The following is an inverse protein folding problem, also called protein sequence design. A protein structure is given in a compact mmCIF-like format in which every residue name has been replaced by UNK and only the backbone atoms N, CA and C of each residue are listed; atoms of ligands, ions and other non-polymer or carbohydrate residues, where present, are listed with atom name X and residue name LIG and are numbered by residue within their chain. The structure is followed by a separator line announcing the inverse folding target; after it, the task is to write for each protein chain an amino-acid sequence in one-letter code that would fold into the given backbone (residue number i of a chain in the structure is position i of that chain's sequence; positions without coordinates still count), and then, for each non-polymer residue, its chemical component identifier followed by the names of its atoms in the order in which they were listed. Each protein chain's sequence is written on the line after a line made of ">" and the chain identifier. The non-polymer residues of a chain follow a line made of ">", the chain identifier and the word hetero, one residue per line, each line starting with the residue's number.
data_IF_514018910228
#
_entry.id   IF_514018910228
#
_cell.length_a   1.000
_cell.length_b   1.000
_cell.length_c   1.000
_cell.angle_alpha   90.00
_cell.angle_beta   90.00
_cell.angle_gamma   90.00
#
_symmetry.space_group_name_H-M   'P 1'
#
loop_
_entity.id
_entity.type
_entity.pdbx_description
1 polymer ?
#
# COMPACT_ATOMS: atom_id res chain seq x y z
N UNK A 1 -18.88 -21.56 -7.40
CA UNK A 1 -17.82 -21.88 -8.23
C UNK A 1 -16.28 -21.08 -7.74
N UNK A 2 -16.95 -19.55 -7.06
CA UNK A 2 -16.05 -18.71 -6.66
C UNK A 2 -15.02 -18.99 -5.27
N UNK A 3 -15.59 -20.21 -4.69
CA UNK A 3 -15.13 -20.73 -3.52
C UNK A 3 -13.93 -21.90 -3.98
N UNK A 4 -14.40 -22.56 -4.90
CA UNK A 4 -13.28 -23.49 -5.36
C UNK A 4 -11.79 -22.87 -5.99
N UNK A 5 -12.07 -21.41 -6.12
CA UNK A 5 -10.93 -21.15 -7.70
C UNK A 5 -10.48 -20.25 -6.04
N UNK A 6 -11.02 -19.72 -4.85
CA UNK A 6 -10.65 -18.95 -3.92
C UNK A 6 -9.56 -20.35 -3.42
N UNK A 7 -10.43 -21.17 -2.77
CA UNK A 7 -8.94 -22.27 -2.29
C UNK A 7 -7.89 -22.81 -3.00
N UNK A 8 -8.00 -23.21 -4.50
CA UNK A 8 -6.48 -23.36 -5.37
C UNK A 8 -5.75 -22.45 -5.66
N UNK A 9 -6.61 -20.88 -5.78
CA UNK A 9 -5.47 -19.66 -5.44
C UNK A 9 -4.45 -20.09 -4.11
N UNK A 10 -5.25 -20.09 -2.86
CA UNK A 10 -4.78 -20.18 -2.01
C UNK A 10 -3.50 -21.45 -1.73
N UNK A 11 -3.95 -22.53 -2.44
CA UNK A 11 -2.91 -23.74 -2.30
C UNK A 11 -1.74 -23.41 -3.00
N UNK A 12 -1.90 -22.43 -4.23
CA UNK A 12 -0.73 -22.05 -5.16
C UNK A 12 0.44 -21.22 -4.85
N UNK A 13 -0.04 -20.70 -3.43
CA UNK A 13 0.82 -19.80 -2.68
C UNK A 13 1.06 -20.60 -1.12
N UNK A 14 1.12 -21.68 -0.85
CA UNK A 14 1.23 -21.97 0.28
C UNK A 14 2.46 -22.58 0.46
N UNK A 15 2.64 -23.42 -0.84
CA UNK A 15 4.22 -24.52 0.11
C UNK A 15 4.99 -25.08 -1.96
N UNK A 16 4.24 -24.50 -2.59
CA UNK A 16 5.12 -24.99 -4.10
C UNK A 16 6.29 -24.49 -4.35
N UNK A 17 7.62 -24.97 -4.29
CA UNK A 17 8.91 -23.78 -4.84
C UNK A 17 8.35 -23.90 -6.66
N UNK A 18 7.76 -24.74 -7.31
CA UNK A 18 8.00 -24.86 -8.17
C UNK A 18 6.25 -24.89 -8.75
N UNK A 19 5.95 -23.02 -9.38
CA UNK A 19 4.90 -22.82 -10.38
C UNK A 19 4.06 -23.62 -11.56
N UNK A 20 3.56 -24.51 -11.58
CA UNK A 20 2.64 -24.77 -12.81
C UNK A 20 3.38 -23.96 -14.19
N UNK A 21 3.43 -24.65 -15.52
CA UNK A 21 4.12 -23.77 -16.07
C UNK A 21 2.55 -22.80 -16.39
N UNK A 22 3.17 -21.75 -17.05
CA UNK A 22 1.88 -20.52 -17.37
C UNK A 22 1.69 -20.72 -19.15
N UNK A 23 0.56 -21.01 -19.33
CA UNK A 23 0.16 -20.82 -21.08
C UNK A 23 -0.38 -19.35 -21.38
N UNK A 24 0.32 -19.01 -21.66
CA UNK A 24 0.82 -17.52 -21.85
C UNK A 24 -0.54 -17.09 -23.23
N UNK A 25 -0.61 -18.62 -24.05
CA UNK A 25 -1.12 -18.20 -25.21
C UNK A 25 -2.92 -17.89 -24.52
N UNK A 26 -3.10 -18.76 -23.51
CA UNK A 26 -4.56 -18.58 -22.64
C UNK A 26 -4.92 -16.97 -21.76
N UNK A 27 -3.97 -16.46 -22.18
CA UNK A 27 -3.94 -15.20 -21.10
C UNK A 27 -4.56 -13.85 -21.72
N UNK A 28 -4.97 -13.03 -21.36
CA UNK A 28 -5.58 -11.49 -21.71
C UNK A 28 -4.69 -11.01 -22.08
N UNK A 29 -4.82 -9.74 -22.78
CA UNK A 29 -3.55 -8.33 -22.96
C UNK A 29 -3.48 -7.73 -21.86
N UNK A 30 -4.16 -7.62 -20.97
CA UNK A 30 -3.67 -7.20 -19.99
C UNK A 30 -3.08 -7.57 -18.87
N UNK A 31 -3.31 -9.26 -18.82
CA UNK A 31 -2.57 -10.15 -18.10
C UNK A 31 -1.00 -10.01 -18.48
N UNK A 32 -0.98 -10.44 -19.75
CA UNK A 32 0.40 -10.41 -20.30
C UNK A 32 1.26 -8.99 -20.46
N UNK A 33 0.52 -7.63 -20.58
CA UNK A 33 1.23 -6.78 -19.43
C UNK A 33 1.54 -6.84 -18.30
N UNK A 34 0.73 -7.15 -17.70
CA UNK A 34 1.10 -7.41 -16.26
C UNK A 34 2.03 -7.86 -15.86
N UNK A 35 2.04 -9.02 -16.39
CA UNK A 35 3.61 -9.75 -16.19
C UNK A 35 4.17 -8.98 -16.64
N UNK A 36 4.44 -8.50 -17.90
CA UNK A 36 5.72 -8.01 -18.22
C UNK A 36 6.55 -6.56 -17.92
N UNK A 37 5.27 -5.58 -17.18
CA UNK A 37 5.65 -4.88 -15.94
C UNK A 37 6.35 -5.15 -14.47
N UNK A 38 5.48 -6.84 -14.56
CA UNK A 38 6.52 -6.83 -13.04
C UNK A 38 8.17 -7.60 -13.52
N UNK A 39 7.89 -8.13 -14.56
CA UNK A 39 9.44 -8.71 -15.55
C UNK A 39 10.28 -7.28 -15.56
N UNK A 40 9.53 -5.87 -16.19
CA UNK A 40 10.33 -4.71 -16.37
C UNK A 40 10.79 -4.86 -14.27
N UNK A 41 10.25 -4.83 -13.61
CA UNK A 41 10.15 -4.08 -12.50
C UNK A 41 11.77 -5.07 -11.79
N UNK A 42 11.47 -6.59 -11.55
CA UNK A 42 12.22 -7.50 -11.48
C UNK A 42 13.59 -6.74 -12.39
N UNK A 43 13.58 -6.69 -13.75
CA UNK A 43 14.81 -6.64 -14.13
C UNK A 43 15.37 -4.83 -13.66
N UNK A 44 14.77 -3.79 -13.35
CA UNK A 44 14.94 -2.78 -12.58
C UNK A 44 16.00 -3.13 -11.19
N UNK A 45 15.22 -3.86 -10.30
CA UNK A 45 15.51 -4.26 -9.15
C UNK A 45 16.82 -4.59 -8.98
N UNK A 46 17.40 -5.60 -10.31
CA UNK A 46 18.75 -6.49 -10.34
C UNK A 46 19.64 -5.81 -10.81
N UNK A 47 19.00 -4.27 -11.47
CA UNK A 47 20.03 -3.44 -12.42
C UNK A 47 20.95 -2.55 -11.22
N UNK A 48 21.84 -1.44 -12.07
CA UNK A 48 22.43 -0.43 -11.29
C UNK A 48 22.10 0.32 -9.82
N UNK A 49 20.55 0.89 -10.56
CA UNK A 49 19.91 1.16 -9.17
C UNK A 49 18.19 0.93 -9.14
N UNK A 50 18.70 0.01 -8.07
CA UNK A 50 17.16 -1.16 -7.26
C UNK A 50 16.44 -0.15 -6.94
N UNK A 51 16.90 1.16 -6.93
CA UNK A 51 15.40 2.02 -5.99
C UNK A 51 14.68 2.92 -6.95
N UNK A 52 15.12 2.90 -8.38
CA UNK A 52 14.66 3.63 -9.77
C UNK A 52 12.94 3.51 -9.78
N UNK A 53 12.79 2.16 -8.98
CA UNK A 53 11.25 2.15 -9.24
C UNK A 53 10.51 1.60 -7.78
N UNK A 54 9.85 2.61 -7.53
CA UNK A 54 8.89 2.39 -6.03
C UNK A 54 8.05 1.11 -6.14
N UNK A 55 7.82 1.26 -4.56
CA UNK A 55 6.61 0.05 -4.04
C UNK A 55 5.25 0.06 -5.09
N UNK A 56 5.28 -1.20 -5.66
CA UNK A 56 3.78 -1.35 -6.58
C UNK A 56 2.42 -1.06 -5.23
N UNK A 57 1.61 -0.30 -5.86
CA UNK A 57 0.78 -0.01 -5.31
C UNK A 57 -0.83 -0.70 -5.82
N UNK A 58 -1.51 -1.24 -4.66
CA UNK A 58 -2.63 -2.14 -5.79
C UNK A 58 -3.52 -1.32 -5.01
N UNK A 59 -4.39 -0.35 -6.49
CA UNK A 59 -5.38 0.33 -5.78
C UNK A 59 -7.03 -1.14 -5.67
N UNK A 60 -7.61 -0.41 -5.04
CA UNK A 60 -9.34 -0.80 -4.75
C UNK A 60 -8.74 -2.18 -4.13
N UNK A 61 -8.11 -2.56 -3.49
CA UNK A 61 -7.91 -3.67 -2.33
C UNK A 61 -8.76 -4.20 -1.39
N UNK A 62 -9.89 -5.46 -2.04
CA UNK A 62 -11.31 -5.41 -1.09
C UNK A 62 -11.11 -6.74 -0.87
N UNK A 63 -9.78 -7.47 -0.71
CA UNK A 63 -10.14 -8.85 0.08
C UNK A 63 -7.96 -9.18 0.29
N UNK A 64 -8.05 -10.04 1.17
CA UNK A 64 -6.97 -10.78 0.76
C UNK A 64 -6.44 -11.46 -0.48
N UNK A 65 -7.32 -11.99 -1.59
CA UNK A 65 -7.52 -12.46 -2.31
C UNK A 65 -6.60 -11.79 -3.43
N UNK A 66 -6.76 -10.67 -3.24
CA UNK A 66 -6.24 -9.57 -4.21
C UNK A 66 -4.64 -9.26 -4.53
N UNK A 67 -4.38 -9.22 -3.14
CA UNK A 67 -2.62 -9.09 -2.51
C UNK A 67 -2.37 -10.08 -2.71
N UNK A 68 -2.45 -11.40 -2.85
CA UNK A 68 -1.99 -13.04 -2.97
C UNK A 68 -1.99 -12.88 -4.57
N UNK A 69 -3.14 -12.13 -5.20
CA UNK A 69 -2.78 -12.65 -6.54
C UNK A 69 -1.74 -12.05 -7.24
N UNK A 70 -1.09 -10.71 -6.81
CA UNK A 70 -0.33 -9.98 -7.30
C UNK A 70 0.71 -10.87 -6.79
N UNK A 71 1.19 -11.30 -5.36
CA UNK A 71 2.93 -11.73 -5.29
C UNK A 71 2.83 -13.07 -6.45
N UNK A 72 1.42 -14.03 -6.18
CA UNK A 72 1.79 -15.08 -7.17
C UNK A 72 2.05 -14.98 -8.51
N UNK A 73 1.26 -13.33 -9.50
CA UNK A 73 2.11 -12.99 -10.52
C UNK A 73 3.28 -12.33 -10.42
N UNK A 74 3.85 -12.03 -9.37
CA UNK A 74 5.13 -12.04 -9.57
C UNK A 74 6.01 -13.34 -9.74
N UNK A 75 5.74 -13.44 -8.74
CA UNK A 75 6.39 -15.79 -8.60
C UNK A 75 6.59 -15.93 -10.24
N UNK A 76 5.54 -15.54 -10.71
CA UNK A 76 5.36 -16.16 -12.81
C UNK A 76 5.81 -15.37 -13.40
N UNK A 77 6.67 -13.65 -12.95
CA UNK A 77 7.28 -12.75 -13.25
C UNK A 77 8.99 -12.89 -12.80
N UNK A 78 9.40 -14.04 -12.15
CA UNK A 78 10.59 -14.50 -12.22
C UNK A 78 10.94 -14.19 -10.30
N UNK A 79 10.24 -13.47 -9.82
CA UNK A 79 10.42 -13.35 -8.64
C UNK A 79 10.36 -14.43 -7.19
N UNK A 80 11.50 -14.63 -6.52
CA UNK A 80 11.73 -15.66 -6.23
C UNK A 80 10.48 -16.36 -5.05
N UNK A 81 10.94 -17.42 -4.39
CA UNK A 81 9.57 -18.53 -4.05
C UNK A 81 9.48 -18.79 -2.31
N UNK A 82 10.61 -17.89 -1.97
CA UNK A 82 10.49 -17.82 -0.59
C UNK A 82 10.25 -16.96 0.52
N UNK A 83 11.27 -15.44 -0.50
CA UNK A 83 10.62 -14.41 -0.24
C UNK A 83 10.63 -13.27 -1.40
N UNK A 84 9.68 -12.15 -2.22
CA UNK A 84 9.53 -11.54 -2.64
C UNK A 84 10.22 -10.49 -2.69
N UNK A 85 10.95 -9.43 -3.25
CA UNK A 85 11.82 -7.86 -3.71
C UNK A 85 10.38 -7.13 -3.42
N UNK A 86 9.25 -7.31 -4.38
CA UNK A 86 8.43 -6.61 -4.83
C UNK A 86 7.61 -6.33 -3.20
N UNK A 87 7.59 -5.07 -3.53
CA UNK A 87 7.27 -4.07 -2.01
C UNK A 87 5.91 -3.57 -2.69
N UNK A 88 4.69 -4.81 -2.24
CA UNK A 88 3.18 -4.74 -2.28
C UNK A 88 2.72 -3.52 -1.52
N UNK A 89 2.00 -2.89 -1.86
CA UNK A 89 1.23 -1.55 -0.57
C UNK A 89 0.02 -1.43 -1.43
N UNK A 90 -0.93 -2.31 -0.23
CA UNK A 90 -2.69 -2.34 -0.25
C UNK A 90 -2.97 -0.49 -0.13
N UNK A 91 -3.43 -0.46 -1.20
CA UNK A 91 -4.82 0.95 -1.14
C UNK A 91 -6.12 0.66 -0.85
N UNK A 92 -6.87 0.96 0.37
CA UNK A 92 -8.04 0.61 1.09
C UNK A 92 -8.60 2.32 0.76
N UNK A 93 -9.57 2.31 -0.22
CA UNK A 93 -10.41 3.51 -0.97
C UNK A 93 -11.54 3.65 -0.30
N UNK A 94 -12.53 2.59 -0.17
CA UNK A 94 -13.89 3.10 0.49
C UNK A 94 -14.24 2.58 1.74
N UNK A 95 -15.12 3.79 2.52
CA UNK A 95 -15.31 3.58 3.70
C UNK A 95 -15.70 1.88 3.93
N UNK A 96 -16.22 0.74 3.31
CA UNK A 96 -16.23 -0.59 3.64
C UNK A 96 -14.60 -1.31 2.94
N UNK A 97 -13.61 -0.69 2.53
CA UNK A 97 -12.37 -1.20 2.29
C UNK A 97 -11.97 -1.01 3.86
N UNK A 98 -11.53 0.11 4.15
CA UNK A 98 -11.04 0.66 5.42
C UNK A 98 -11.50 0.25 6.57
N UNK A 99 -13.15 -0.26 6.96
CA UNK A 99 -13.32 -1.23 7.97
C UNK A 99 -13.34 -2.76 7.57
N UNK A 100 -12.69 -3.10 6.75
CA UNK A 100 -12.23 -4.64 6.44
C UNK A 100 -10.89 -4.46 6.54
N UNK A 101 -10.10 -3.64 5.95
CA UNK A 101 -8.71 -3.69 5.99
C UNK A 101 -8.08 -4.45 7.12
N UNK A 102 -8.44 -4.23 8.32
CA UNK A 102 -7.72 -5.27 9.71
C UNK A 102 -7.71 -6.66 9.24
N UNK A 103 -8.60 -6.81 8.88
CA UNK A 103 -8.85 -8.50 8.81
C UNK A 103 -8.66 -8.82 7.60
N UNK A 104 -8.42 -8.53 6.60
CA UNK A 104 -7.73 -8.83 5.25
C UNK A 104 -6.54 -8.66 5.51
N UNK A 105 -5.40 -8.03 6.06
CA UNK A 105 -4.34 -8.25 6.37
C UNK A 105 -4.07 -9.18 7.69
N UNK A 106 -4.78 -9.82 8.37
CA UNK A 106 -4.67 -10.79 9.59
C UNK A 106 -4.72 -12.34 8.44
N UNK A 107 -5.59 -12.44 7.43
CA UNK A 107 -5.85 -13.31 6.42
C UNK A 107 -4.44 -13.38 5.43
N UNK A 108 -4.08 -12.35 4.88
CA UNK A 108 -2.68 -12.22 4.20
C UNK A 108 -1.54 -12.77 4.97
N UNK A 109 -1.41 -12.47 6.19
CA UNK A 109 -0.45 -12.97 7.26
C UNK A 109 -0.51 -14.24 7.69
N UNK A 110 -1.87 -14.79 7.24
CA UNK A 110 -1.76 -16.80 7.58
C UNK A 110 -1.02 -17.03 6.64
N UNK A 111 -0.25 -16.45 5.43
CA UNK A 111 0.63 -17.19 4.15
C UNK A 111 2.20 -16.39 4.50
N UNK A 112 2.86 -17.83 4.65
CA UNK A 112 4.33 -17.56 4.98
C UNK A 112 4.67 -16.58 4.39
N UNK A 113 5.21 -17.25 3.18
CA UNK A 113 5.47 -15.82 2.00
C UNK A 113 4.78 -14.29 1.94
N UNK A 114 3.61 -14.51 2.33
CA UNK A 114 2.96 -12.76 2.18
C UNK A 114 3.63 -11.87 3.56
N UNK A 115 3.78 -12.97 4.57
CA UNK A 115 4.38 -12.50 5.72
C UNK A 115 5.98 -11.76 5.88
N UNK A 116 6.67 -13.01 4.70
CA UNK A 116 8.15 -12.60 4.72
C UNK A 116 7.97 -11.54 3.38
N UNK A 117 7.46 -11.41 2.47
CA UNK A 117 7.61 -10.50 1.67
C UNK A 117 6.86 -9.02 1.83
N UNK A 118 6.05 -8.79 2.56
CA UNK A 118 5.16 -7.70 2.71
C UNK A 118 5.44 -6.87 4.02
N UNK A 119 6.47 -6.87 4.23
CA UNK A 119 7.37 -6.37 5.49
C UNK A 119 8.62 -6.04 4.80
N UNK A 120 9.51 -4.80 5.58
CA UNK A 120 10.69 -4.27 4.90
C UNK A 120 11.86 -5.23 6.04
N UNK A 121 12.30 -4.63 6.00
CA UNK A 121 14.07 -5.42 6.86
C UNK A 121 13.66 -4.69 8.34
N UNK A 122 13.28 -3.83 8.96
CA UNK A 122 12.68 -3.12 10.17
C UNK A 122 11.36 -3.17 10.28
N UNK A 123 10.77 -4.15 9.73
CA UNK A 123 9.38 -5.09 10.08
C UNK A 123 8.03 -3.95 10.51
N UNK A 124 8.63 -3.28 9.21
CA UNK A 124 7.38 -2.29 8.60
C UNK A 124 6.70 -2.88 7.41
N UNK A 125 5.42 -2.53 7.23
CA UNK A 125 4.29 -2.65 5.94
C UNK A 125 3.71 -1.35 5.63
N UNK A 126 3.84 -1.18 4.50
CA UNK A 126 3.66 0.49 4.16
C UNK A 126 1.88 -0.14 3.63
N UNK A 127 0.81 0.61 3.72
CA UNK A 127 -0.48 0.82 3.63
C UNK A 127 -1.07 2.13 3.06
N UNK A 128 -1.51 2.14 2.00
CA UNK A 128 -2.18 3.24 1.68
C UNK A 128 -3.42 3.23 2.00
N UNK A 129 -4.05 4.92 2.52
CA UNK A 129 -5.23 5.06 2.52
C UNK A 129 -5.75 5.98 1.88
N UNK A 130 -6.81 5.87 1.06
CA UNK A 130 -7.97 6.83 0.38
C UNK A 130 -8.79 7.62 1.13
N UNK A 131 -8.52 9.08 0.56
CA UNK A 131 -9.29 10.16 1.52
C UNK A 131 -10.22 10.67 0.14
N UNK A 132 -10.17 10.50 -1.35
CA UNK A 132 -10.92 11.36 -2.15
C UNK A 132 -12.20 9.99 -1.80
N UNK A 133 -12.03 9.13 -2.48
CA UNK A 133 -12.83 8.25 -2.50
C UNK A 133 -13.58 7.54 -1.49
N UNK A 134 -12.94 7.55 -0.06
CA UNK A 134 -13.71 7.13 1.15
C UNK A 134 -14.95 8.49 1.55
N UNK A 135 -14.33 10.15 1.04
CA UNK A 135 -15.03 11.05 1.35
C UNK A 135 -16.40 11.10 -0.04
N UNK A 136 -16.06 10.59 -0.91
CA UNK A 136 -16.89 10.61 -1.85
C UNK A 136 -17.93 9.68 -1.47
N UNK A 137 -17.40 8.26 -0.65
CA UNK A 137 -18.41 6.87 -0.34
C UNK A 137 -18.93 8.07 0.59
N UNK A 138 -18.93 8.02 1.40
CA UNK A 138 -19.37 8.61 2.92
C UNK A 138 -19.42 10.12 3.40
N UNK A 139 -18.85 10.45 2.43
CA UNK A 139 -19.20 12.45 2.99
C UNK A 139 -17.31 12.54 4.21
N UNK A 140 -17.63 13.55 4.77
CA UNK A 140 -15.78 14.47 5.23
C UNK A 140 -16.24 13.95 6.59
N UNK A 141 -17.20 13.71 7.37
CA UNK A 141 -17.40 13.05 8.75
C UNK A 141 -17.07 11.74 8.90
N UNK A 142 -17.69 11.00 8.00
CA UNK A 142 -17.82 9.75 7.73
C UNK A 142 -16.72 9.24 7.06
N UNK A 143 -15.60 9.78 6.17
CA UNK A 143 -14.46 9.52 6.22
C UNK A 143 -13.50 9.74 7.42
N UNK A 144 -13.56 10.96 8.04
CA UNK A 144 -12.21 11.23 8.73
C UNK A 144 -12.48 10.26 9.81
N UNK A 145 -13.44 9.94 10.45
CA UNK A 145 -13.63 9.24 11.91
C UNK A 145 -13.34 7.44 11.52
N UNK A 146 -14.05 6.98 9.75
CA UNK A 146 -13.08 5.68 9.38
C UNK A 146 -11.76 5.87 9.27
N UNK A 147 -11.07 6.38 8.57
CA UNK A 147 -10.03 6.56 8.23
C UNK A 147 -8.82 6.42 9.56
N UNK A 148 -9.14 7.29 10.70
CA UNK A 148 -8.90 7.33 12.19
C UNK A 148 -8.67 5.72 12.88
N UNK A 149 -10.26 5.56 13.15
CA UNK A 149 -10.73 3.93 13.42
C UNK A 149 -9.44 2.70 12.74
N UNK A 150 -9.81 3.02 11.46
CA UNK A 150 -8.71 2.17 10.48
C UNK A 150 -7.34 2.36 10.94
N UNK A 151 -6.84 3.12 11.08
CA UNK A 151 -5.57 3.03 11.15
C UNK A 151 -4.85 2.72 12.59
N UNK A 152 -5.74 2.88 14.04
CA UNK A 152 -5.47 2.54 14.89
C UNK A 152 -6.33 0.58 14.53
N UNK A 153 -7.09 0.29 14.04
CA UNK A 153 -7.40 -1.19 13.84
C UNK A 153 -6.12 -2.09 13.23
N UNK A 154 -6.03 -1.02 11.76
CA UNK A 154 -4.88 -1.68 11.14
C UNK A 154 -3.39 -2.01 11.85
N UNK A 155 -3.00 -1.03 12.84
CA UNK A 155 -1.67 -1.25 13.87
C UNK A 155 -2.04 -2.26 14.47
N UNK A 156 -3.18 -2.52 15.44
CA UNK A 156 -3.36 -2.97 16.31
C UNK A 156 -2.94 -5.16 15.20
N UNK A 157 -4.05 -5.08 14.51
CA UNK A 157 -3.42 -6.20 13.43
C UNK A 157 -2.52 -6.36 12.96
N UNK A 158 -1.62 -5.55 12.85
CA UNK A 158 -0.30 -5.93 12.35
C UNK A 158 0.46 -5.81 13.50
N UNK A 159 0.83 -5.51 14.54
CA UNK A 159 1.38 -5.74 15.63
C UNK A 159 1.11 -7.43 16.47
N UNK A 160 0.18 -7.76 15.84
CA UNK A 160 0.03 -9.39 16.38
C UNK A 160 0.63 -10.32 15.68
N UNK A 161 1.32 -9.67 14.57
CA UNK A 161 2.47 -10.11 13.67
C UNK A 161 3.94 -9.58 14.11
N UNK A 162 3.94 -8.62 14.64
CA UNK A 162 5.21 -7.68 15.13
C UNK A 162 5.81 -7.02 13.86
N UNK A 163 5.02 -6.48 13.55
CA UNK A 163 4.73 -5.54 12.25
C UNK A 163 3.95 -3.94 12.40
N UNK A 164 4.98 -2.73 11.58
CA UNK A 164 4.58 -1.49 12.51
C UNK A 164 4.12 -0.93 11.00
N UNK A 165 2.94 -0.24 10.98
CA UNK A 165 2.59 0.26 9.84
C UNK A 165 3.35 1.29 9.36
N UNK A 166 3.29 1.85 8.16
CA UNK A 166 4.09 3.31 7.84
C UNK A 166 2.81 3.48 6.57
N UNK A 167 1.84 4.49 6.98
CA UNK A 167 1.04 4.69 6.25
C UNK A 167 1.32 5.79 5.38
N UNK A 168 0.74 5.55 4.36
CA UNK A 168 0.41 6.39 2.75
C UNK A 168 -0.37 7.35 3.29
N UNK A 169 -0.57 8.16 3.05
CA UNK A 169 -2.11 8.80 3.22
C UNK A 169 -2.38 9.94 1.63
N UNK A 170 -3.10 8.88 1.40
CA UNK A 170 -3.72 9.55 -0.28
C UNK A 170 -4.88 10.66 -0.19
N UNK A 171 -4.18 11.53 0.01
CA UNK A 171 -4.34 12.91 0.67
C UNK A 171 -4.48 14.01 -1.02
N UNK A 172 -4.94 13.54 -1.70
CA UNK A 172 -5.43 13.95 -3.06
C UNK A 172 -6.52 15.14 -3.05
N UNK A 173 -6.37 16.53 -3.46
CA UNK A 173 -6.93 17.19 -3.17
C UNK A 173 -6.55 18.55 -2.80
N UNK A 174 -7.48 19.50 -3.23
CA UNK A 174 -6.98 21.54 -3.41
C UNK A 174 -6.86 21.36 -1.48
N UNK A 175 -6.47 22.66 -0.90
CA UNK A 175 -6.42 23.11 0.43
C UNK A 175 -7.71 22.84 1.11
N UNK A 176 -8.71 23.35 0.44
CA UNK A 176 -10.25 22.87 1.02
C UNK A 176 -10.56 21.59 0.81
N UNK A 177 -10.08 20.38 0.41
CA UNK A 177 -10.03 18.87 0.38
C UNK A 177 -9.56 18.41 1.88
N UNK A 178 -8.80 19.08 2.50
CA UNK A 178 -7.83 18.28 3.80
C UNK A 178 -6.18 18.76 3.83
N UNK A 179 -6.16 19.84 2.26
CA UNK A 179 -4.59 20.48 2.76
C UNK A 179 -4.33 21.50 3.77
N UNK A 180 -3.96 20.58 5.26
CA UNK A 180 -3.63 21.60 6.54
C UNK A 180 -2.29 21.36 6.42
N UNK A 181 -1.77 22.31 6.90
CA UNK A 181 -0.30 22.51 7.15
C UNK A 181 -0.03 21.14 7.53
N UNK A 182 1.14 20.89 6.87
CA UNK A 182 1.65 19.34 7.24
C UNK A 182 1.80 18.94 9.14
N UNK A 183 2.48 20.05 9.83
CA UNK A 183 2.33 19.93 10.83
C UNK A 183 1.32 19.47 11.79
N UNK A 184 0.25 20.55 11.18
CA UNK A 184 -0.92 19.86 11.76
C UNK A 184 -1.75 18.94 11.58
N UNK A 185 -1.34 18.34 10.27
CA UNK A 185 -1.38 17.11 9.41
C UNK A 185 -0.94 15.78 10.39
N UNK A 186 0.59 15.98 11.04
CA UNK A 186 1.18 15.38 11.74
C UNK A 186 0.69 14.78 13.08
N UNK A 187 -0.05 16.58 13.21
CA UNK A 187 -0.33 16.39 14.95
C UNK A 187 -1.66 15.79 14.99
N UNK A 188 -2.24 15.39 14.03
CA UNK A 188 -3.84 14.93 14.15
C UNK A 188 -3.59 13.68 13.82
N UNK A 189 -2.55 13.15 13.50
CA UNK A 189 -2.13 11.42 13.41
C UNK A 189 -2.95 10.66 14.69
N UNK A 190 -3.55 9.77 14.74
CA UNK A 190 -4.06 8.79 15.86
C UNK A 190 -2.83 8.36 16.73
N UNK A 191 -2.87 8.39 18.03
CA UNK A 191 -1.29 8.22 18.34
C UNK A 191 -1.06 6.54 18.17
N UNK A 192 0.19 6.35 18.27
CA UNK A 192 0.97 5.48 17.56
C UNK A 192 0.98 5.18 16.57
N UNK A 193 0.61 5.62 15.59
CA UNK A 193 0.56 5.39 13.69
C UNK A 193 1.93 5.94 13.05
N UNK A 194 1.94 7.12 13.60
CA UNK A 194 3.49 7.43 13.20
C UNK A 194 4.48 6.72 13.94
N UNK A 195 5.54 6.24 13.35
CA UNK A 195 6.42 5.23 13.32
C UNK A 195 8.28 6.13 12.90
N UNK A 196 8.00 7.62 13.10
CA UNK A 196 9.43 8.11 12.81
C UNK A 196 9.07 8.57 11.50
N UNK A 197 8.02 8.39 10.63
CA UNK A 197 7.89 8.42 9.03
C UNK A 197 6.54 8.64 8.64
N UNK A 198 5.88 10.02 7.96
CA UNK A 198 4.89 10.17 7.38
C UNK A 198 4.81 10.35 5.44
N UNK A 199 3.92 9.42 5.11
CA UNK A 199 3.93 9.66 3.48
C UNK A 199 2.88 10.02 3.37
N UNK A 200 3.00 11.27 2.15
CA UNK A 200 1.42 11.78 1.41
C UNK A 200 1.95 11.75 0.19
N UNK A 201 0.61 12.16 -0.42
CA UNK A 201 0.74 12.65 -1.96
C UNK A 201 -0.10 13.88 -1.89
N UNK A 202 0.46 15.02 -2.55
CA UNK A 202 -0.08 16.15 -2.65
C UNK A 202 -0.20 16.50 -4.41
N UNK A 203 -1.12 17.06 -4.53
CA UNK A 203 -1.45 17.35 -6.01
C UNK A 203 -1.03 18.65 -6.88
N UNK A 204 -0.26 18.64 -7.71
CA UNK A 204 0.24 19.31 -8.62
C UNK A 204 0.28 21.01 -7.96
N UNK A 205 -0.95 21.44 -8.01
CA UNK A 205 -1.71 22.63 -7.37
C UNK A 205 -0.99 23.26 -6.36
N UNK A 206 -0.91 21.72 -5.24
CA UNK A 206 -0.77 21.64 -3.83
C UNK A 206 0.44 22.39 -3.59
N UNK A 207 1.68 21.30 -4.69
CA UNK A 207 3.02 21.70 -4.50
C UNK A 207 3.44 22.84 -5.54
N UNK A 208 2.84 23.36 -6.24
CA UNK A 208 2.91 24.86 -6.70
C UNK A 208 2.88 25.61 -5.60
N UNK A 209 1.61 25.94 -5.07
CA UNK A 209 1.10 26.88 -4.11
C UNK A 209 2.40 26.49 -3.00
N UNK A 210 2.81 25.59 -2.89
CA UNK A 210 3.72 25.39 -0.75
C UNK A 210 5.30 25.59 -1.14
N UNK A 211 5.59 25.05 -2.29
CA UNK A 211 7.28 25.19 -2.67
C UNK A 211 7.62 25.41 -3.94
N UNK A 212 6.68 26.71 -5.00
CA UNK A 212 6.92 27.16 -6.09
C UNK A 212 8.22 28.43 -6.13
N UNK A 213 8.15 29.11 -4.78
CA UNK A 213 9.54 30.10 -4.52
C UNK A 213 10.33 29.72 -2.85
N UNK A 214 11.24 29.40 -2.92
CA UNK A 214 12.23 29.66 -1.64
C UNK A 214 11.64 30.17 -0.71
N UNK A 215 11.30 31.44 0.12
CA UNK A 215 10.18 31.31 0.73
C UNK A 215 9.42 30.63 1.41
N UNK A 216 7.89 30.52 0.48
CA UNK A 216 7.06 29.96 0.51
C UNK A 216 7.33 28.48 0.97
N UNK A 217 8.61 27.85 0.06
CA UNK A 217 8.97 26.75 0.69
C UNK A 217 9.45 26.57 2.01
N UNK A 218 10.15 27.13 2.73
CA UNK A 218 10.88 27.20 3.90
C UNK A 218 9.72 27.55 4.97
N UNK A 219 8.91 28.22 5.04
CA UNK A 219 7.99 28.73 5.82
C UNK A 219 7.13 27.36 5.60
N UNK A 220 6.58 26.54 4.52
CA UNK A 220 6.21 25.27 5.04
C UNK A 220 7.11 24.24 5.72
N UNK A 221 8.43 23.93 5.80
CA UNK A 221 8.98 23.23 5.54
C UNK A 221 9.81 23.11 7.05
N UNK A 222 10.24 24.17 7.96
CA UNK A 222 10.15 24.40 8.78
C UNK A 222 9.71 23.85 9.72
N UNK A 223 8.08 24.20 10.22
CA UNK A 223 7.61 23.51 10.86
C UNK A 223 7.49 21.90 11.29
N UNK A 224 7.91 21.62 9.87
CA UNK A 224 8.30 20.02 10.36
C UNK A 224 9.24 19.21 10.32
N UNK A 225 10.57 20.26 10.34
CA UNK A 225 11.92 19.57 10.37
C UNK A 225 11.97 19.78 12.67
N UNK A 226 10.76 20.59 13.23
CA UNK A 226 11.50 20.37 14.89
C UNK A 226 10.41 19.84 15.09
N UNK A 227 9.67 19.43 14.57
CA UNK A 227 8.66 18.03 15.37
C UNK A 227 8.85 16.69 15.47
N UNK A 228 10.30 16.49 15.55
CA UNK A 228 10.70 15.20 15.16
C UNK A 228 11.92 15.33 16.36
#
# INVERSE_FOLDING_TARGET
>A
PHVAVRRQRQMCIRDRPNLPKLDKSKLTEESLELISLLELILTVQNGPDPEAVGPFILSMTRSAADILSVLLLARYAGFGSEKLSLKVVPLFETIEDLDKAPEILRQVFEFPIAARSLKDADAFMEIMLGYSDSNKDGGFLCSSWTLDKAQRAITRALSENGIKPKFFHGRGGSVSRGGAPTDRAIAAQPKGTLNGTLRLTEQGEVVTSKYANIGTAATQLEPVSYTH
#
